data_IF_735871513807
#
_entry.id   IF_735871513807
#
_cell.length_a   1.000
_cell.length_b   1.000
_cell.length_c   1.000
_cell.angle_alpha   90.00
_cell.angle_beta   90.00
_cell.angle_gamma   90.00
#
_symmetry.space_group_name_H-M   'P 1'
#
loop_
_entity.id
_entity.type
_entity.pdbx_description
1 polymer ?
#
# COMPACT_ATOMS: atom_id res chain seq x y z
N UNK A 1 12.43 -8.19 -12.17
CA UNK A 1 11.73 -7.47 -10.38
C UNK A 1 10.75 -7.98 -10.28
N UNK A 2 10.16 -8.40 -8.70
CA UNK A 2 9.12 -9.10 -8.21
C UNK A 2 8.19 -7.77 -8.15
N UNK A 3 6.98 -8.25 -8.41
CA UNK A 3 6.01 -7.03 -7.96
C UNK A 3 5.12 -7.86 -7.52
N UNK A 4 4.25 -6.87 -6.77
CA UNK A 4 2.68 -7.79 -5.98
C UNK A 4 1.73 -7.06 -6.42
N UNK A 5 0.80 -7.32 -6.54
CA UNK A 5 -0.51 -6.71 -6.59
C UNK A 5 -1.10 -6.32 -5.04
N UNK A 6 -1.93 -5.52 -5.02
CA UNK A 6 -2.05 -5.13 -4.05
C UNK A 6 -4.16 -4.93 -4.19
N UNK A 7 -5.21 -5.67 -3.92
CA UNK A 7 -6.65 -5.28 -3.69
C UNK A 7 -7.08 -4.33 -2.55
N UNK A 8 -7.97 -3.48 -3.17
CA UNK A 8 -8.35 -2.34 -1.98
C UNK A 8 -9.58 -2.08 -2.50
N UNK A 9 -10.30 -2.11 -1.61
CA UNK A 9 -11.78 -1.91 -1.85
C UNK A 9 -12.05 -0.08 -1.05
N UNK A 10 -12.59 0.62 -1.83
CA UNK A 10 -13.39 1.94 -1.01
C UNK A 10 -14.64 1.55 -0.57
N UNK A 11 -15.33 2.05 -0.19
CA UNK A 11 -16.67 1.67 0.56
C UNK A 11 -17.25 3.21 0.52
N UNK A 12 -16.60 4.49 0.30
CA UNK A 12 -17.53 5.60 0.33
C UNK A 12 -16.39 6.72 -0.84
N UNK A 13 -17.15 7.51 -0.88
CA UNK A 13 -16.51 8.91 -1.45
C UNK A 13 -15.58 9.77 -0.69
N UNK A 14 -14.04 9.64 -1.12
CA UNK A 14 -13.56 10.84 -0.29
C UNK A 14 -12.16 10.74 -0.90
N UNK A 15 -11.16 11.61 0.61
CA UNK A 15 -10.03 10.88 0.29
C UNK A 15 -9.32 10.14 1.04
N UNK A 16 -8.34 9.54 0.78
CA UNK A 16 -8.13 8.04 1.02
C UNK A 16 -6.32 8.14 0.58
N UNK A 17 -5.55 7.46 1.45
CA UNK A 17 -3.93 6.84 1.12
C UNK A 17 -3.89 5.67 1.19
N UNK A 18 -3.39 5.11 0.15
CA UNK A 18 -2.53 3.46 0.36
C UNK A 18 -1.09 3.45 0.88
N UNK A 19 -0.54 3.05 1.53
CA UNK A 19 1.05 3.17 1.81
C UNK A 19 1.50 1.98 2.50
N UNK A 20 3.03 1.34 1.70
CA UNK A 20 3.56 0.23 2.30
C UNK A 20 4.31 0.47 3.53
N UNK A 21 4.17 0.12 4.70
CA UNK A 21 5.59 0.19 5.87
C UNK A 21 6.16 -1.08 6.11
N UNK A 22 7.43 -1.06 6.57
CA UNK A 22 7.77 -2.12 7.01
C UNK A 22 7.73 -2.57 8.56
N UNK A 23 8.27 -3.87 8.75
CA UNK A 23 8.34 -4.11 10.27
C UNK A 23 8.23 -3.24 11.55
N UNK A 24 9.32 -2.66 11.36
CA UNK A 24 9.51 -1.28 12.36
C UNK A 24 8.38 -0.01 12.41
N UNK A 25 7.72 -0.60 11.77
CA UNK A 25 6.86 1.00 11.20
C UNK A 25 6.81 1.95 10.61
N UNK A 26 8.05 2.40 10.07
CA UNK A 26 8.30 3.38 9.29
C UNK A 26 8.13 3.10 7.86
N UNK A 27 7.40 4.19 7.00
CA UNK A 27 7.04 4.12 5.21
C UNK A 27 8.05 3.55 4.45
N UNK A 28 7.44 3.33 3.88
CA UNK A 28 8.24 2.35 2.68
C UNK A 28 7.99 3.64 1.57
N UNK A 29 6.60 3.08 1.02
CA UNK A 29 6.26 4.30 -0.23
C UNK A 29 5.00 4.29 -0.12
N UNK A 30 4.72 5.27 -0.27
CA UNK A 30 3.15 6.33 -0.50
C UNK A 30 2.63 5.33 -1.76
N UNK A 31 1.95 4.63 -2.66
CA UNK A 31 1.28 3.90 -3.62
C UNK A 31 0.22 4.61 -4.23
N UNK A 32 -0.86 5.35 -3.57
CA UNK A 32 -2.15 6.38 -3.82
C UNK A 32 -2.15 7.03 -2.79
N UNK A 33 -2.64 8.41 -3.28
CA UNK A 33 -3.35 9.07 -2.50
C UNK A 33 -4.06 10.39 -3.31
N UNK A 34 -5.15 10.51 -2.70
CA UNK A 34 -6.36 11.48 -3.62
C UNK A 34 -7.56 11.00 -3.27
N UNK A 35 -8.56 11.48 -4.58
CA UNK A 35 -9.91 11.28 -3.66
C UNK A 35 -10.33 10.14 -4.82
N UNK A 36 -10.91 9.46 -4.08
CA UNK A 36 -11.34 7.87 -4.89
C UNK A 36 -13.06 8.15 -4.54
N UNK A 37 -14.04 7.03 -5.69
CA UNK A 37 -15.46 6.33 -5.39
C UNK A 37 -15.43 5.09 -4.90
N UNK A 38 -16.21 4.74 -4.49
CA UNK A 38 -16.55 2.96 -4.04
C UNK A 38 -16.12 2.25 -5.29
N UNK A 39 -15.71 1.16 -5.01
CA UNK A 39 -15.46 0.07 -6.15
C UNK A 39 -13.79 -0.10 -5.38
N UNK A 40 -14.11 -1.46 -6.31
CA UNK A 40 -12.26 -2.75 -5.85
C UNK A 40 -11.44 -2.07 -6.90
N UNK A 41 -9.99 -2.05 -6.40
CA UNK A 41 -9.18 -1.43 -7.34
C UNK A 41 -7.78 -2.91 -7.04
N UNK A 42 -6.81 -2.11 -7.54
CA UNK A 42 -5.37 -2.96 -7.56
C UNK A 42 -4.47 -2.12 -7.90
N UNK A 43 -3.30 -1.95 -7.34
CA UNK A 43 -2.28 -1.43 -7.67
C UNK A 43 -1.04 -2.09 -7.52
N UNK A 44 -0.38 -2.39 -8.60
CA UNK A 44 1.33 -2.82 -8.32
C UNK A 44 2.43 -2.16 -7.54
N UNK A 45 3.07 -2.72 -6.60
CA UNK A 45 3.85 -2.22 -6.34
C UNK A 45 4.91 -3.15 -6.82
N UNK A 46 5.85 -2.19 -6.95
CA UNK A 46 7.46 -3.01 -8.03
C UNK A 46 8.29 -3.23 -6.72
N UNK A 47 8.25 -2.97 -5.31
CA UNK A 47 9.34 -3.69 -4.68
C UNK A 47 10.22 -2.37 -4.14
N UNK A 48 9.66 -1.31 -4.71
CA UNK A 48 10.38 0.10 -4.73
C UNK A 48 10.44 1.03 -3.21
N UNK A 49 11.36 2.01 -2.61
CA UNK A 49 10.64 2.90 -1.83
C UNK A 49 10.54 3.79 -2.53
N UNK A 50 10.06 5.27 -1.81
CA UNK A 50 9.52 6.37 -2.11
C UNK A 50 10.49 7.02 -3.16
N UNK A 51 12.06 6.75 -2.71
CA UNK A 51 13.57 7.10 -3.85
C UNK A 51 13.86 6.18 -4.85
N UNK A 52 12.92 5.28 -4.97
CA UNK A 52 13.06 4.70 -6.12
C UNK A 52 13.95 2.98 -6.35
N UNK A 53 14.52 3.14 -4.97
CA UNK A 53 15.50 2.29 -4.57
C UNK A 53 14.66 0.98 -3.87
N UNK A 54 15.54 -0.33 -4.23
CA UNK A 54 14.93 -1.67 -4.32
C UNK A 54 14.83 -1.88 -2.80
N UNK A 55 13.71 -2.56 -1.85
CA UNK A 55 13.90 -2.99 -1.08
C UNK A 55 13.90 -4.50 -0.32
N UNK A 56 14.30 -4.87 0.60
CA UNK A 56 14.69 -6.34 1.05
C UNK A 56 13.69 -7.29 0.76
N UNK A 57 13.72 -8.40 1.02
CA UNK A 57 12.84 -9.56 0.80
C UNK A 57 12.35 -9.39 2.29
N UNK A 58 10.95 -9.42 2.59
CA UNK A 58 10.82 -10.09 3.93
C UNK A 58 9.10 -9.35 4.19
N UNK A 59 8.68 -9.28 5.04
CA UNK A 59 7.54 -8.95 6.08
C UNK A 59 7.16 -7.30 5.77
N UNK A 60 6.30 -7.05 4.97
CA UNK A 60 5.62 -5.39 4.87
C UNK A 60 4.20 -5.36 5.29
N UNK A 61 3.79 -4.50 5.52
CA UNK A 61 2.48 -3.93 5.95
C UNK A 61 1.82 -2.81 4.92
N UNK A 62 0.77 -2.95 3.89
CA UNK A 62 0.28 -1.77 3.03
C UNK A 62 -1.21 -1.12 4.59
N UNK A 63 -0.93 -0.19 4.63
CA UNK A 63 -2.26 0.82 5.12
C UNK A 63 -3.18 1.35 4.32
N UNK A 64 -4.43 0.93 4.09
CA UNK A 64 -5.36 2.02 3.63
C UNK A 64 -6.27 2.64 4.47
N UNK A 65 -5.56 4.15 4.36
CA UNK A 65 -6.40 5.00 5.30
C UNK A 65 -7.67 5.78 4.92
N UNK A 66 -8.60 6.01 5.27
CA UNK A 66 -9.51 6.41 4.97
C UNK A 66 -10.31 7.45 5.86
N UNK A 67 -11.20 8.38 5.41
CA UNK A 67 -11.80 9.81 6.61
C UNK A 67 -12.14 8.67 7.64
N UNK A 68 -12.80 7.54 7.68
CA UNK A 68 -13.71 6.92 8.54
C UNK A 68 -12.60 5.98 9.38
N UNK A 69 -11.37 5.15 8.53
CA UNK A 69 -10.84 4.24 9.68
C UNK A 69 -9.17 3.90 8.60
N UNK A 70 -8.83 3.01 8.93
CA UNK A 70 -7.37 2.85 8.80
C UNK A 70 -7.35 1.23 8.77
N UNK A 71 -7.43 0.57 7.63
CA UNK A 71 -7.21 -0.95 7.10
C UNK A 71 -5.90 -1.25 7.08
N UNK A 72 -5.24 -2.66 8.01
CA UNK A 72 -4.01 -2.52 7.79
C UNK A 72 -3.85 -4.46 7.70
N UNK A 73 -3.16 -4.65 6.46
CA UNK A 73 -2.94 -6.13 6.02
C UNK A 73 -1.31 -6.05 6.12
N UNK A 74 -0.60 -7.35 6.13
CA UNK A 74 0.52 -7.81 5.85
C UNK A 74 0.21 -8.36 4.28
N UNK A 75 1.84 -8.43 4.41
CA UNK A 75 2.06 -9.53 2.82
C UNK A 75 3.63 -9.82 3.03
N UNK A 76 4.05 -10.78 2.04
CA UNK A 76 5.24 -10.89 2.41
C UNK A 76 5.71 -10.53 1.16
N UNK A 77 6.92 -9.92 1.09
CA UNK A 77 8.02 -9.38 -0.31
C UNK A 77 8.92 -10.93 -0.69
N UNK A 78 8.75 -11.60 -1.83
CA UNK A 78 9.64 -12.77 -2.27
C UNK A 78 10.57 -12.55 -3.59
N UNK A 79 11.91 -12.61 -3.50
CA UNK A 79 12.16 -12.00 -4.95
C UNK A 79 12.97 -13.79 -5.52
#
# INVERSE_FOLDING_TARGET
NPTTNIKYTLTDHGYYTLSIYDVNGGLVKNLRSGHGSPGEYTVLWDSTNDNGQKVATGLYFYHLSTKSNTLKNKMILVK
#
